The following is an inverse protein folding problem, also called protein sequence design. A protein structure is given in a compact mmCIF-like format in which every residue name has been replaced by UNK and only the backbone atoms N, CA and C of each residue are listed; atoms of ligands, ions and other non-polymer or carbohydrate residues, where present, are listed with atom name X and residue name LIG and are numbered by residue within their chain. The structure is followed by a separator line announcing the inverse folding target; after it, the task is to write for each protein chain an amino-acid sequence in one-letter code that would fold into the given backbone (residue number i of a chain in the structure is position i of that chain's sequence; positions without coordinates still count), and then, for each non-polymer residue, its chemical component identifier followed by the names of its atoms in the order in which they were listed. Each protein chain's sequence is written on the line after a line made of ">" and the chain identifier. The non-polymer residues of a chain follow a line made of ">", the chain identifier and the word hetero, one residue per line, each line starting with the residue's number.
data_IF_397327177311
#
_entry.id   IF_397327177311
#
_cell.length_a   1.000
_cell.length_b   1.000
_cell.length_c   1.000
_cell.angle_alpha   90.00
_cell.angle_beta   90.00
_cell.angle_gamma   90.00
#
_symmetry.space_group_name_H-M   'P 1'
#
loop_
_entity.id
_entity.type
_entity.pdbx_description
1 polymer ?
#
# COMPACT_ATOMS: atom_id res chain seq x y z
N UNK A 1 -10.30 27.41 37.84
CA UNK A 1 -9.11 28.31 38.51
C UNK A 1 -9.46 29.14 36.70
N UNK A 2 -9.25 30.59 36.73
CA UNK A 2 -9.53 31.55 35.35
C UNK A 2 -8.11 32.09 34.79
N UNK A 3 -7.92 32.11 33.67
CA UNK A 3 -6.65 32.05 33.24
C UNK A 3 -6.06 33.36 34.23
N UNK A 4 -6.08 34.80 34.62
CA UNK A 4 -5.12 35.39 35.35
C UNK A 4 -4.68 34.82 36.31
N UNK A 5 -5.42 33.85 37.22
CA UNK A 5 -4.98 33.36 38.01
C UNK A 5 -4.37 32.29 37.96
N UNK A 6 -4.18 31.49 37.22
CA UNK A 6 -3.33 30.32 36.36
C UNK A 6 -1.78 31.45 36.09
N UNK A 7 -2.17 32.45 35.57
CA UNK A 7 -0.91 33.20 34.61
C UNK A 7 0.62 33.58 36.33
N UNK A 8 -0.75 33.77 37.25
CA UNK A 8 -0.24 34.44 38.70
C UNK A 8 0.39 33.30 39.20
N UNK A 9 -0.26 31.81 39.60
CA UNK A 9 -0.05 30.83 40.00
C UNK A 9 1.96 30.22 39.20
N UNK A 10 1.57 30.07 37.57
CA UNK A 10 2.87 29.81 36.84
C UNK A 10 3.64 30.83 37.10
N UNK A 11 3.56 32.17 36.80
CA UNK A 11 4.56 33.01 36.78
C UNK A 11 5.42 32.67 38.54
N UNK A 12 4.78 32.96 39.67
CA UNK A 12 5.12 32.69 41.04
C UNK A 12 6.10 31.47 41.10
N UNK A 13 5.19 30.01 40.90
CA UNK A 13 6.06 28.75 41.17
C UNK A 13 7.59 29.01 39.65
N UNK A 14 7.42 29.83 38.82
CA UNK A 14 9.07 29.84 38.59
C UNK A 14 9.77 31.16 39.33
N UNK A 15 9.22 31.62 40.15
CA UNK A 15 9.99 32.54 41.05
C UNK A 15 9.81 34.04 39.64
N UNK A 16 9.30 34.24 39.18
CA UNK A 16 9.22 35.46 38.63
C UNK A 16 8.50 36.72 38.69
N UNK A 17 9.44 38.41 38.75
CA UNK A 17 8.66 39.08 38.89
C UNK A 17 7.78 39.56 37.74
N UNK A 18 7.03 40.49 37.89
CA UNK A 18 5.44 40.92 36.75
C UNK A 18 6.76 41.43 35.66
N UNK A 19 7.65 41.75 36.12
CA UNK A 19 8.50 42.49 35.17
C UNK A 19 9.25 41.62 34.37
N UNK A 20 9.96 40.48 34.88
CA UNK A 20 10.70 39.37 34.51
C UNK A 20 9.81 38.56 33.08
N UNK A 21 8.40 38.46 33.29
CA UNK A 21 7.43 37.63 33.12
C UNK A 21 7.41 38.56 31.37
N UNK A 22 7.39 39.89 31.81
CA UNK A 22 7.11 41.27 30.70
C UNK A 22 8.10 40.69 29.52
N UNK A 23 9.29 41.04 30.28
CA UNK A 23 10.38 40.65 29.35
C UNK A 23 10.34 39.41 28.75
N UNK A 24 10.22 38.27 29.19
CA UNK A 24 10.32 36.72 28.33
C UNK A 24 9.02 36.88 27.51
N UNK A 25 8.33 37.78 27.98
CA UNK A 25 7.10 37.82 26.70
C UNK A 25 6.64 38.89 25.61
N UNK A 26 7.76 39.51 25.53
CA UNK A 26 8.01 41.46 25.13
C UNK A 26 7.01 42.02 24.95
N UNK A 27 6.84 42.24 26.41
CA UNK A 27 4.98 43.05 26.35
C UNK A 27 5.76 44.38 27.55
N UNK A 28 4.74 44.86 27.84
CA UNK A 28 4.73 45.80 29.25
C UNK A 28 4.57 45.41 30.54
N UNK A 29 4.83 45.48 31.51
CA UNK A 29 4.92 45.15 32.86
C UNK A 29 3.59 45.54 33.34
N UNK A 30 3.07 46.68 32.63
CA UNK A 30 1.33 46.96 32.81
C UNK A 30 0.52 45.85 31.85
N UNK A 31 1.33 45.33 30.93
CA UNK A 31 0.07 44.49 30.14
C UNK A 31 -0.26 43.80 31.18
N UNK A 32 0.83 42.77 31.88
CA UNK A 32 1.44 41.49 32.88
C UNK A 32 0.52 41.69 33.90
N UNK A 33 0.19 42.90 34.43
CA UNK A 33 -0.41 43.38 35.55
C UNK A 33 -2.08 43.41 35.18
N UNK A 34 -2.41 43.67 34.18
CA UNK A 34 -3.59 43.77 33.76
C UNK A 34 -4.11 42.45 33.59
N UNK A 35 -3.62 41.54 32.79
CA UNK A 35 -3.86 40.08 32.93
C UNK A 35 -3.87 39.13 33.79
N UNK A 36 -3.27 39.57 35.23
CA UNK A 36 -3.15 38.88 36.39
C UNK A 36 -4.39 39.42 37.28
N UNK A 37 -4.67 40.55 36.79
CA UNK A 37 -5.93 41.36 37.47
C UNK A 37 -6.93 41.58 36.71
N UNK A 38 -7.12 40.18 35.81
CA UNK A 38 -8.42 40.25 34.80
C UNK A 38 -9.21 41.66 34.42
N UNK A 39 -8.23 42.69 34.44
CA UNK A 39 -8.78 43.79 33.69
C UNK A 39 -8.49 43.79 32.08
N UNK A 40 -8.15 42.50 31.73
CA UNK A 40 -8.14 42.54 30.55
C UNK A 40 -7.45 41.21 29.93
N UNK A 41 -7.43 40.51 28.90
CA UNK A 41 -7.24 38.87 28.23
C UNK A 41 -6.09 39.21 27.14
N UNK A 42 -4.79 38.35 27.42
CA UNK A 42 -3.88 38.83 26.35
C UNK A 42 -4.71 38.14 24.92
N UNK A 43 -4.34 38.40 24.03
CA UNK A 43 -4.42 37.94 22.48
C UNK A 43 -4.03 36.65 22.51
N UNK A 44 -4.40 35.55 21.41
CA UNK A 44 -4.16 34.39 21.21
C UNK A 44 -2.85 34.09 21.07
N UNK A 45 -2.19 35.17 20.63
CA UNK A 45 -0.91 34.58 20.16
C UNK A 45 0.05 34.71 21.30
N UNK A 46 -0.22 35.78 22.49
CA UNK A 46 0.26 35.94 23.50
C UNK A 46 -0.11 34.70 24.67
N UNK A 47 -1.54 34.15 24.50
CA UNK A 47 -1.80 33.19 25.26
C UNK A 47 -0.37 31.95 24.97
N UNK A 48 -0.74 31.09 23.44
CA UNK A 48 0.30 30.78 22.86
C UNK A 48 1.95 30.90 23.40
N UNK A 49 2.65 32.40 23.15
CA UNK A 49 3.78 32.28 24.21
C UNK A 49 3.74 31.75 25.52
N UNK A 50 2.78 32.42 26.24
CA UNK A 50 2.88 32.06 27.65
C UNK A 50 2.41 30.72 28.25
N UNK A 51 1.93 29.81 27.09
CA UNK A 51 2.16 28.44 27.04
C UNK A 51 3.80 27.95 26.71
N UNK A 52 4.30 28.57 26.11
CA UNK A 52 5.34 28.08 25.48
C UNK A 52 7.15 27.94 26.91
N UNK A 53 6.49 29.89 27.13
CA UNK A 53 7.02 30.37 28.59
C UNK A 53 6.98 29.48 30.01
N UNK A 54 5.61 29.23 29.90
CA UNK A 54 5.21 28.32 31.67
C UNK A 54 5.62 26.83 31.10
N UNK A 55 5.95 26.81 29.80
CA UNK A 55 6.15 25.22 29.67
C UNK A 55 4.82 24.29 29.95
N UNK A 56 3.79 24.86 29.52
CA UNK A 56 2.05 24.15 29.90
C UNK A 56 1.17 24.25 28.58
N UNK A 57 0.24 23.74 28.95
CA UNK A 57 -0.41 23.50 27.35
C UNK A 57 -1.13 24.76 26.93
N UNK A 58 -1.09 25.34 25.86
CA UNK A 58 -2.53 26.09 26.07
C UNK A 58 -4.14 25.38 26.44
N UNK A 59 -4.30 24.61 26.05
CA UNK A 59 -5.71 23.59 26.86
C UNK A 59 -5.34 24.30 28.33
N UNK A 60 -4.52 23.94 29.01
CA UNK A 60 -4.64 24.17 30.58
C UNK A 60 -4.44 25.84 30.87
N UNK A 61 -4.47 26.50 30.11
CA UNK A 61 -4.65 28.22 30.32
C UNK A 61 -5.96 28.58 29.79
N UNK A 62 -6.66 27.59 29.04
CA UNK A 62 -7.88 28.40 28.26
C UNK A 62 -8.72 27.56 29.35
N UNK A 63 -8.86 26.17 29.89
CA UNK A 63 -9.74 25.90 30.10
C UNK A 63 -9.81 25.78 31.77
N UNK A 64 -11.41 26.30 32.21
CA UNK A 64 -11.19 26.53 34.00
C UNK A 64 -11.04 25.64 34.84
N UNK A 65 -11.19 24.58 34.21
CA UNK A 65 -11.01 22.98 34.70
C UNK A 65 -10.09 21.71 35.47
N UNK A 66 -9.06 22.59 34.88
CA UNK A 66 -7.32 21.64 34.91
C UNK A 66 -6.99 22.13 36.09
N UNK A 67 -6.26 21.36 36.94
CA UNK A 67 -5.83 21.62 38.07
C UNK A 67 -4.19 21.43 37.80
N UNK A 68 -3.15 21.90 37.89
CA UNK A 68 -1.81 23.03 37.43
C UNK A 68 -0.96 21.75 37.80
N UNK A 69 -1.55 20.56 38.85
CA UNK A 69 -0.27 19.56 39.11
C UNK A 69 -0.47 18.51 37.77
N UNK A 70 -1.08 18.37 36.82
CA UNK A 70 -1.53 17.16 36.06
C UNK A 70 -0.51 17.72 34.52
N UNK A 71 0.16 18.79 34.29
CA UNK A 71 0.21 19.24 33.33
C UNK A 71 1.75 20.13 32.54
N UNK A 72 2.56 19.36 33.77
CA UNK A 72 3.45 19.54 33.13
C UNK A 72 4.05 18.92 31.58
N UNK A 73 4.22 19.52 30.43
CA UNK A 73 4.51 18.64 29.37
C UNK A 73 5.53 17.76 29.84
N UNK A 74 5.62 16.75 30.12
CA UNK A 74 6.73 15.56 29.97
C UNK A 74 7.01 15.89 28.55
N UNK A 75 7.94 16.42 27.94
CA UNK A 75 8.53 15.88 26.80
C UNK A 75 8.39 14.01 26.26
N UNK A 76 6.93 13.65 26.54
CA UNK A 76 7.54 12.00 26.43
C UNK A 76 5.99 12.20 25.75
N UNK A 77 5.50 12.44 24.42
CA UNK A 77 4.77 12.62 23.47
C UNK A 77 5.71 12.73 22.05
N UNK A 78 6.95 12.99 21.88
CA UNK A 78 7.32 12.19 20.57
C UNK A 78 6.55 11.50 20.48
N UNK A 79 5.05 11.25 19.97
CA UNK A 79 4.69 11.14 18.63
C UNK A 79 5.51 11.36 17.77
N UNK A 80 6.47 10.68 17.30
CA UNK A 80 6.53 11.10 15.71
C UNK A 80 5.59 11.10 15.57
N UNK A 81 4.81 12.44 14.98
CA UNK A 81 4.60 13.08 13.92
C UNK A 81 5.67 12.68 12.85
N UNK A 82 5.40 11.32 12.80
CA UNK A 82 6.33 10.94 11.41
C UNK A 82 5.67 11.91 10.51
N UNK A 83 6.75 12.64 10.34
CA UNK A 83 6.91 13.95 9.07
C UNK A 83 6.04 13.65 8.39
N UNK A 84 4.45 13.64 8.42
CA UNK A 84 3.75 13.58 7.08
C UNK A 84 4.21 14.19 5.58
N UNK A 85 4.51 13.11 4.87
CA UNK A 85 5.18 13.55 3.57
C UNK A 85 4.06 14.28 2.79
N UNK A 86 4.69 15.68 2.88
CA UNK A 86 3.53 16.58 2.18
C UNK A 86 3.90 16.45 0.87
N UNK A 87 2.90 15.76 -0.03
CA UNK A 87 3.11 15.63 -1.72
C UNK A 87 2.82 16.83 -2.56
N UNK A 88 3.98 17.44 -3.02
CA UNK A 88 3.65 18.51 -3.93
C UNK A 88 2.78 18.52 -5.29
N UNK A 89 2.45 19.62 -5.95
CA UNK A 89 1.86 19.44 -7.19
C UNK A 89 2.72 18.58 -8.60
N UNK A 90 4.12 19.62 -8.14
CA UNK A 90 5.47 18.87 -9.22
C UNK A 90 5.50 17.21 -8.80
N UNK A 91 5.48 16.35 -7.28
CA UNK A 91 6.08 15.08 -7.12
C UNK A 91 4.53 14.22 -7.83
N UNK A 92 3.33 14.69 -7.87
CA UNK A 92 2.45 14.21 -7.95
C UNK A 92 2.09 13.65 -9.42
N UNK A 93 2.23 15.07 -9.84
CA UNK A 93 2.37 14.71 -11.80
C UNK A 93 3.26 14.07 -12.15
N UNK A 94 4.49 14.20 -11.47
CA UNK A 94 5.71 13.31 -11.68
C UNK A 94 5.45 11.82 -11.05
N UNK A 95 5.21 11.48 -10.39
CA UNK A 95 4.15 10.32 -10.08
C UNK A 95 3.18 9.66 -11.20
N UNK A 96 2.41 10.63 -11.02
CA UNK A 96 1.69 9.63 -12.40
C UNK A 96 1.38 9.70 -13.62
N UNK A 97 2.92 10.47 -13.97
CA UNK A 97 3.24 10.05 -15.41
C UNK A 97 4.71 9.05 -15.28
N UNK A 98 5.36 8.55 -14.40
CA UNK A 98 5.75 7.33 -14.16
C UNK A 98 4.64 6.67 -13.75
N UNK A 99 3.44 6.54 -13.06
CA UNK A 99 3.19 5.61 -12.86
C UNK A 99 2.40 4.68 -14.63
N UNK A 100 2.02 5.73 -15.45
CA UNK A 100 1.52 5.94 -16.48
C UNK A 100 2.19 5.10 -17.88
N UNK A 101 3.99 5.46 -17.80
CA UNK A 101 4.85 5.16 -18.79
C UNK A 101 5.16 3.61 -18.07
N UNK A 102 4.70 3.31 -16.98
CA UNK A 102 5.49 2.32 -16.14
C UNK A 102 4.41 0.87 -16.63
N UNK A 103 2.70 1.61 -16.31
CA UNK A 103 2.32 0.40 -16.49
C UNK A 103 1.45 -0.66 -17.59
N UNK A 104 2.18 -0.32 -19.17
CA UNK A 104 2.01 -0.87 -19.88
C UNK A 104 3.44 -1.97 -19.93
N UNK A 105 4.71 -1.74 -19.45
CA UNK A 105 6.21 -3.06 -18.55
C UNK A 105 5.30 -2.96 -17.97
N UNK A 106 4.57 -3.56 -16.69
CA UNK A 106 3.92 -4.06 -15.70
C UNK A 106 3.46 -4.98 -16.03
N UNK A 107 2.32 -4.76 -16.79
CA UNK A 107 1.03 -5.06 -17.73
C UNK A 107 1.91 -6.46 -18.71
N UNK A 108 2.81 -6.25 -19.74
CA UNK A 108 3.23 -6.59 -20.45
C UNK A 108 4.23 -8.01 -19.90
N UNK A 109 5.27 -7.42 -18.72
CA UNK A 109 5.85 -8.82 -18.28
C UNK A 109 4.57 -9.56 -17.72
N UNK A 110 3.92 -9.55 -17.08
CA UNK A 110 2.78 -10.32 -16.96
C UNK A 110 1.89 -11.70 -17.87
N UNK A 111 1.86 -10.68 -19.15
CA UNK A 111 1.47 -10.98 -20.47
C UNK A 111 2.66 -12.27 -20.90
N UNK A 112 3.88 -11.59 -20.95
CA UNK A 112 4.70 -12.47 -21.12
C UNK A 112 4.91 -13.83 -20.43
N UNK A 113 4.55 -13.70 -18.87
CA UNK A 113 4.19 -14.86 -17.92
C UNK A 113 3.55 -15.95 -19.16
N UNK A 114 2.00 -15.42 -18.78
CA UNK A 114 1.44 -16.05 -19.59
C UNK A 114 1.59 -16.63 -20.62
N UNK A 115 2.34 -15.66 -21.77
CA UNK A 115 2.52 -16.70 -22.96
C UNK A 115 3.54 -17.35 -22.66
N UNK A 116 4.49 -17.44 -21.97
CA UNK A 116 6.03 -18.68 -21.86
C UNK A 116 5.80 -19.71 -22.45
N UNK A 117 4.60 -20.54 -21.64
CA UNK A 117 4.24 -22.10 -22.32
C UNK A 117 3.87 -21.91 -23.46
N UNK A 118 3.41 -21.32 -24.04
CA UNK A 118 2.12 -21.41 -25.77
C UNK A 118 3.39 -22.31 -26.39
N UNK A 119 4.80 -21.71 -26.55
CA UNK A 119 5.22 -22.15 -27.20
C UNK A 119 5.92 -24.00 -27.19
N UNK A 120 5.91 -24.12 -25.35
CA UNK A 120 6.28 -25.16 -25.51
C UNK A 120 5.02 -26.31 -26.00
N UNK A 121 3.88 -25.82 -25.64
CA UNK A 121 2.79 -26.26 -25.74
C UNK A 121 2.34 -26.87 -27.46
N UNK A 122 2.76 -25.65 -27.98
CA UNK A 122 2.25 -25.76 -29.62
C UNK A 122 3.25 -26.71 -29.84
N UNK A 123 4.71 -27.02 -29.72
CA UNK A 123 5.74 -28.06 -30.10
C UNK A 123 5.62 -29.02 -30.08
N UNK A 124 4.91 -29.12 -28.43
CA UNK A 124 4.65 -30.81 -27.84
C UNK A 124 3.11 -31.42 -29.06
N UNK A 125 2.50 -30.81 -29.18
CA UNK A 125 1.04 -31.39 -30.23
C UNK A 125 1.99 -31.50 -31.14
N UNK A 126 2.73 -30.66 -31.81
CA UNK A 126 3.41 -30.92 -33.39
C UNK A 126 4.15 -32.38 -33.30
N UNK A 127 5.09 -32.40 -32.29
CA UNK A 127 5.90 -34.00 -31.95
C UNK A 127 5.11 -35.32 -31.61
N UNK A 128 4.03 -35.03 -31.35
CA UNK A 128 3.22 -36.29 -31.01
C UNK A 128 2.40 -36.67 -32.07
N UNK A 129 2.10 -35.75 -32.97
CA UNK A 129 1.42 -35.75 -35.06
C UNK A 129 1.96 -35.94 -35.47
N UNK A 130 3.46 -36.40 -35.28
CA UNK A 130 4.58 -36.70 -36.27
C UNK A 130 4.76 -35.35 -37.70
N UNK A 131 4.09 -34.42 -37.18
CA UNK A 131 3.85 -33.75 -38.52
C UNK A 131 5.53 -32.61 -38.77
N UNK A 132 6.49 -32.78 -38.75
CA UNK A 132 7.44 -32.24 -39.23
C UNK A 132 8.73 -32.96 -39.08
N UNK A 133 8.66 -34.36 -38.69
CA UNK A 133 9.73 -34.59 -38.05
C UNK A 133 10.38 -34.46 -36.83
N UNK A 134 9.59 -33.86 -36.29
CA UNK A 134 10.45 -33.19 -35.09
C UNK A 134 10.30 -34.33 -34.04
N UNK A 135 11.60 -34.54 -32.89
CA UNK A 135 12.00 -35.87 -31.87
C UNK A 135 10.91 -35.04 -30.88
N UNK A 136 10.50 -35.29 -30.07
CA UNK A 136 9.53 -35.27 -28.89
C UNK A 136 11.07 -34.38 -27.75
N UNK A 137 12.01 -34.94 -28.17
CA UNK A 137 12.85 -34.67 -27.08
C UNK A 137 13.68 -32.19 -27.69
N UNK A 138 13.43 -32.74 -28.71
CA UNK A 138 14.03 -31.30 -29.48
C UNK A 138 12.62 -30.14 -29.20
N UNK A 139 11.39 -30.53 -29.64
CA UNK A 139 10.15 -30.00 -29.22
C UNK A 139 10.04 -29.51 -27.53
N UNK A 140 10.56 -30.44 -26.87
CA UNK A 140 10.95 -30.15 -25.13
C UNK A 140 11.71 -28.98 -25.34
N UNK A 141 13.27 -29.24 -25.21
CA UNK A 141 14.34 -28.56 -25.39
C UNK A 141 14.12 -27.26 -26.14
N UNK A 142 13.76 -27.09 -27.00
CA UNK A 142 13.37 -25.64 -27.59
C UNK A 142 12.24 -25.09 -26.79
N UNK A 143 10.99 -25.78 -26.86
CA UNK A 143 10.05 -25.23 -25.73
C UNK A 143 10.48 -24.81 -24.45
N UNK A 144 11.08 -24.92 -23.68
CA UNK A 144 11.84 -25.23 -22.68
C UNK A 144 13.09 -24.36 -22.34
N UNK A 145 13.75 -23.82 -23.33
CA UNK A 145 14.75 -23.06 -23.43
C UNK A 145 14.16 -21.43 -23.73
N UNK A 146 12.85 -21.84 -24.42
CA UNK A 146 12.12 -20.16 -24.72
C UNK A 146 11.49 -19.80 -23.93
N UNK A 147 10.80 -20.75 -23.11
CA UNK A 147 10.00 -20.40 -21.69
C UNK A 147 10.57 -19.75 -20.61
N UNK A 148 12.04 -20.42 -20.54
CA UNK A 148 13.01 -19.89 -19.51
C UNK A 148 13.32 -18.53 -19.57
N UNK A 149 13.69 -18.17 -21.12
CA UNK A 149 14.38 -16.85 -21.49
C UNK A 149 12.79 -15.89 -21.33
N UNK A 150 11.41 -16.15 -21.70
CA UNK A 150 10.59 -15.59 -21.54
C UNK A 150 10.39 -14.73 -19.62
N UNK A 151 10.64 -15.71 -19.15
CA UNK A 151 10.36 -15.96 -17.37
C UNK A 151 11.28 -15.06 -16.99
N UNK A 152 12.48 -15.55 -17.68
CA UNK A 152 13.70 -14.40 -17.03
C UNK A 152 13.73 -12.77 -17.25
N UNK A 153 13.24 -12.75 -18.80
CA UNK A 153 12.81 -11.24 -19.16
C UNK A 153 11.70 -10.50 -18.64
N UNK A 154 10.45 -11.51 -17.99
CA UNK A 154 9.76 -10.92 -16.96
C UNK A 154 10.00 -10.77 -15.88
N UNK A 155 10.87 -11.43 -15.29
CA UNK A 155 11.48 -11.52 -13.47
C UNK A 155 12.51 -9.77 -13.77
N UNK A 156 13.35 -9.95 -14.75
CA UNK A 156 13.93 -8.90 -14.95
C UNK A 156 13.15 -7.43 -15.36
N UNK A 157 11.99 -7.78 -15.80
CA UNK A 157 11.44 -6.08 -15.91
C UNK A 157 10.52 -6.33 -14.48
N UNK A 158 10.16 -6.92 -13.72
CA UNK A 158 9.37 -6.64 -12.23
C UNK A 158 10.67 -6.48 -11.09
N UNK A 159 11.75 -6.96 -11.65
CA UNK A 159 12.93 -5.99 -10.18
C UNK A 159 13.49 -5.09 -10.83
N UNK A 160 13.58 -4.48 -12.23
CA UNK A 160 14.14 -2.92 -12.67
C UNK A 160 13.07 -2.01 -12.27
N UNK A 161 11.43 -2.51 -12.49
CA UNK A 161 10.12 -1.85 -11.52
C UNK A 161 10.14 -1.67 -10.27
N UNK A 162 10.58 -2.62 -9.32
CA UNK A 162 10.44 -2.53 -8.30
C UNK A 162 11.69 -1.48 -7.94
N UNK A 163 12.79 -1.39 -8.23
CA UNK A 163 13.90 -0.35 -7.91
C UNK A 163 13.30 0.59 -8.71
N UNK A 164 13.23 1.06 -9.28
CA UNK A 164 12.43 2.55 -10.39
C UNK A 164 11.46 2.67 -8.97
N UNK A 165 10.78 1.92 -8.37
CA UNK A 165 9.38 2.46 -7.59
C UNK A 165 9.99 2.85 -6.49
N UNK A 166 11.27 2.35 -5.90
CA UNK A 166 11.45 3.06 -4.82
C UNK A 166 11.32 4.32 -3.85
N UNK A 167 11.44 5.67 -5.13
CA UNK A 167 11.39 6.93 -4.18
C UNK A 167 10.00 7.15 -3.98
N UNK A 168 9.12 6.09 -4.81
CA UNK A 168 7.38 6.11 -4.69
C UNK A 168 6.87 5.52 -3.16
N UNK A 169 7.39 4.54 -2.88
CA UNK A 169 7.33 3.96 -1.73
C UNK A 169 6.56 3.77 -0.57
N UNK A 170 6.85 5.34 -0.20
CA UNK A 170 5.81 5.95 0.75
C UNK A 170 4.34 6.52 0.27
N UNK A 171 4.49 6.38 -0.90
CA UNK A 171 3.08 6.38 -0.97
C UNK A 171 2.15 5.61 -0.68
N UNK A 172 2.32 4.36 -0.46
CA UNK A 172 1.85 3.17 -0.48
C UNK A 172 2.26 3.00 1.05
N UNK A 173 2.75 3.16 1.86
CA UNK A 173 2.88 2.88 2.86
C UNK A 173 2.72 3.67 4.35
N UNK A 174 2.72 5.16 3.57
CA UNK A 174 2.79 6.03 5.15
C UNK A 174 1.65 7.17 4.31
N UNK A 175 0.80 7.36 5.45
CA UNK A 175 0.20 8.65 5.50
C UNK A 175 0.48 9.89 4.54
N UNK A 176 0.12 10.34 3.68
CA UNK A 176 0.32 11.64 2.63
C UNK A 176 -0.82 12.99 3.31
N UNK A 177 -0.01 13.79 3.02
CA UNK A 177 -0.85 15.23 3.09
C UNK A 177 -0.25 15.43 1.57
N UNK A 178 -1.59 15.88 0.87
CA UNK A 178 -1.19 16.76 -0.54
C UNK A 178 -1.45 17.57 -0.18
N UNK A 179 -0.61 18.83 -1.10
CA UNK A 179 -0.07 20.14 -1.05
C UNK A 179 -1.85 20.61 -1.80
N UNK A 180 -1.61 21.92 -1.39
CA UNK A 180 -2.98 22.73 -1.94
C UNK A 180 -3.45 22.38 -2.98
N UNK A 181 -5.07 22.31 -4.08
CA UNK A 181 -4.90 22.18 -5.12
C UNK A 181 -4.49 20.57 -6.02
N UNK A 182 -4.07 20.10 -5.22
CA UNK A 182 -2.90 18.59 -5.91
C UNK A 182 -4.50 17.53 -5.96
N UNK A 183 -5.20 16.99 -4.69
CA UNK A 183 -6.41 16.48 -4.20
C UNK A 183 -7.52 16.68 -5.28
N UNK A 184 -7.49 18.30 -6.40
CA UNK A 184 -8.76 18.65 -6.73
C UNK A 184 -8.51 18.23 -8.14
N UNK A 185 -6.91 18.54 -8.75
CA UNK A 185 -6.71 17.75 -9.97
C UNK A 185 -6.36 16.56 -10.19
N UNK A 186 -6.35 15.81 -9.41
CA UNK A 186 -6.27 14.46 -9.03
C UNK A 186 -7.30 13.90 -9.15
N UNK A 187 -8.47 14.21 -8.49
CA UNK A 187 -9.71 13.27 -8.75
C UNK A 187 -10.20 14.36 -9.95
N UNK A 188 -10.15 15.01 -10.94
CA UNK A 188 -10.35 15.82 -12.06
C UNK A 188 -10.00 14.25 -13.53
N UNK A 189 -8.30 13.80 -13.18
CA UNK A 189 -7.85 13.42 -13.99
C UNK A 189 -8.44 12.16 -13.75
N UNK A 190 -8.79 11.53 -12.46
CA UNK A 190 -9.16 9.91 -12.50
C UNK A 190 -10.62 10.27 -12.87
N UNK A 191 -11.11 11.08 -12.97
CA UNK A 191 -13.24 11.14 -13.26
C UNK A 191 -12.57 11.28 -14.74
N UNK A 192 -11.95 11.94 -15.77
CA UNK A 192 -11.62 11.96 -16.93
C UNK A 192 -10.76 10.61 -17.53
N UNK A 193 -10.30 9.57 -16.90
CA UNK A 193 -9.67 8.38 -17.01
C UNK A 193 -11.01 6.77 -16.87
N UNK A 194 -11.74 7.63 -15.68
CA UNK A 194 -12.74 6.32 -15.56
C UNK A 194 -13.55 5.98 -16.82
N UNK A 195 -14.07 6.22 -17.84
CA UNK A 195 -14.35 5.71 -18.95
C UNK A 195 -12.94 5.05 -19.64
N UNK A 196 -11.73 4.88 -19.53
CA UNK A 196 -11.16 4.70 -20.50
C UNK A 196 -10.99 3.17 -19.19
N UNK A 197 -10.73 2.79 -17.94
CA UNK A 197 -10.83 2.12 -16.94
C UNK A 197 -11.90 1.33 -17.61
N UNK A 198 -12.96 1.75 -17.28
CA UNK A 198 -14.20 0.74 -17.23
C UNK A 198 -13.92 0.02 -18.56
N UNK A 199 -14.15 0.44 -19.89
CA UNK A 199 -14.10 0.10 -20.82
C UNK A 199 -12.82 -1.26 -21.17
N UNK A 200 -11.54 -0.49 -20.37
CA UNK A 200 -10.41 -1.30 -20.58
C UNK A 200 -10.68 -2.67 -19.61
N UNK A 201 -12.06 -2.30 -18.60
CA UNK A 201 -11.38 -4.10 -17.69
C UNK A 201 -12.70 -4.69 -18.17
N UNK A 202 -14.42 -4.23 -19.01
CA UNK A 202 -14.82 -5.11 -19.81
C UNK A 202 -14.13 -5.82 -21.15
N UNK A 203 -13.31 -5.04 -21.64
CA UNK A 203 -13.27 -5.91 -22.66
C UNK A 203 -11.84 -6.93 -22.27
N UNK A 204 -11.05 -6.58 -21.52
CA UNK A 204 -10.39 -7.59 -20.71
C UNK A 204 -11.11 -9.03 -20.35
N UNK A 205 -12.20 -8.17 -19.13
CA UNK A 205 -12.72 -9.50 -19.21
C UNK A 205 -13.46 -10.40 -19.82
N UNK A 206 -14.15 -9.83 -20.73
CA UNK A 206 -14.90 -10.22 -22.11
C UNK A 206 -14.30 -11.06 -23.22
N UNK A 207 -12.62 -10.50 -22.99
CA UNK A 207 -12.15 -11.31 -23.84
C UNK A 207 -11.10 -12.44 -23.46
N UNK A 208 -10.91 -12.58 -21.99
CA UNK A 208 -10.74 -13.77 -21.16
C UNK A 208 -11.51 -14.69 -20.87
N UNK A 209 -13.42 -14.44 -21.38
CA UNK A 209 -14.09 -15.56 -21.12
C UNK A 209 -14.48 -16.34 -22.53
N UNK A 210 -14.31 -15.30 -23.81
CA UNK A 210 -14.27 -15.47 -25.08
C UNK A 210 -13.24 -16.71 -25.07
N UNK A 211 -12.11 -16.58 -24.40
CA UNK A 211 -10.59 -17.46 -24.84
C UNK A 211 -11.39 -18.94 -24.63
N UNK A 212 -12.21 -19.20 -24.34
CA UNK A 212 -12.31 -20.74 -23.98
C UNK A 212 -13.37 -21.18 -25.39
N UNK A 213 -14.13 -20.08 -25.68
CA UNK A 213 -15.22 -20.65 -26.89
C UNK A 213 -13.81 -21.40 -28.14
N UNK A 214 -12.98 -21.22 -28.65
CA UNK A 214 -12.02 -22.38 -29.76
C UNK A 214 -11.84 -23.60 -29.02
N UNK A 215 -11.23 -23.63 -27.98
CA UNK A 215 -10.83 -24.54 -26.97
C UNK A 215 -12.22 -26.23 -27.37
N UNK A 216 -13.31 -25.23 -26.49
CA UNK A 216 -14.68 -25.96 -26.55
C UNK A 216 -15.02 -26.54 -28.54
N UNK A 217 -14.95 -25.29 -29.28
CA UNK A 217 -15.03 -26.29 -30.68
C UNK A 217 -14.77 -27.10 -31.20
N UNK A 218 -13.36 -26.81 -30.53
CA UNK A 218 -12.13 -27.89 -30.90
C UNK A 218 -12.16 -29.12 -30.41
N UNK A 219 -12.98 -29.05 -29.23
CA UNK A 219 -13.13 -30.36 -28.63
C UNK A 219 -14.13 -31.15 -28.88
N UNK A 220 -15.61 -30.51 -29.68
CA UNK A 220 -16.38 -31.27 -30.01
C UNK A 220 -16.60 -32.08 -31.17
N UNK A 221 -15.43 -31.00 -32.08
CA UNK A 221 -15.98 -31.70 -33.69
C UNK A 221 -14.68 -33.01 -33.53
N UNK A 222 -14.45 -33.45 -32.34
CA UNK A 222 -13.30 -34.71 -31.94
C UNK A 222 -11.97 -34.63 -32.91
N UNK A 223 -11.34 -33.25 -33.00
CA UNK A 223 -10.47 -33.00 -33.80
C UNK A 223 -8.90 -33.60 -33.39
N UNK A 224 -8.28 -33.87 -34.15
CA UNK A 224 -6.78 -34.15 -33.66
C UNK A 224 -5.69 -33.57 -32.88
N UNK A 225 -5.24 -34.32 -31.96
CA UNK A 225 -4.40 -33.70 -30.53
C UNK A 225 -3.77 -32.42 -30.68
N UNK A 226 -3.10 -32.23 -31.97
CA UNK A 226 -2.40 -31.06 -32.73
C UNK A 226 -2.99 -29.69 -32.90
N UNK A 227 -4.30 -30.30 -32.84
CA UNK A 227 -5.46 -28.61 -33.43
C UNK A 227 -5.71 -28.67 -31.41
N UNK A 228 -6.17 -29.37 -30.83
CA UNK A 228 -6.58 -29.26 -29.33
C UNK A 228 -5.53 -28.16 -28.36
N UNK A 229 -3.93 -28.57 -28.86
CA UNK A 229 -2.84 -28.15 -28.45
C UNK A 229 -2.65 -27.14 -29.25
N UNK A 230 -3.13 -26.90 -30.33
CA UNK A 230 -3.00 -25.26 -30.74
C UNK A 230 -4.26 -24.31 -30.33
N UNK A 231 -5.23 -24.85 -29.91
CA UNK A 231 -6.54 -24.27 -29.78
C UNK A 231 -6.06 -23.68 -27.68
N UNK A 232 -5.50 -24.62 -27.32
CA UNK A 232 -5.00 -23.83 -26.07
C UNK A 232 -4.19 -23.24 -26.13
N UNK A 233 -2.78 -22.76 -27.07
CA UNK A 233 -2.04 -21.82 -27.80
C UNK A 233 -2.85 -20.54 -27.78
N UNK A 234 -4.02 -20.68 -28.39
CA UNK A 234 -4.84 -19.59 -29.21
C UNK A 234 -5.51 -18.78 -27.75
N UNK A 235 -6.69 -19.76 -26.56
CA UNK A 235 -6.51 -19.72 -26.08
C UNK A 235 -5.77 -18.79 -24.54
N UNK A 236 -4.57 -19.00 -24.58
CA UNK A 236 -3.25 -18.66 -23.46
C UNK A 236 -2.99 -17.04 -24.06
N UNK A 237 -3.14 -16.52 -25.55
CA UNK A 237 -2.71 -15.78 -26.03
C UNK A 237 -4.00 -14.75 -25.94
N UNK A 238 -5.25 -15.15 -26.08
CA UNK A 238 -6.40 -14.21 -25.73
C UNK A 238 -6.89 -13.46 -24.44
N UNK A 239 -6.07 -15.04 -23.58
CA UNK A 239 -5.94 -14.79 -21.85
C UNK A 239 -4.69 -13.43 -21.48
N UNK A 240 -3.49 -13.47 -22.02
CA UNK A 240 -2.48 -13.05 -22.37
C UNK A 240 -3.27 -11.34 -23.11
N UNK A 241 -4.16 -10.73 -23.98
CA UNK A 241 -4.00 -10.36 -24.20
C UNK A 241 -5.02 -9.01 -23.03
N UNK A 242 -6.28 -9.98 -22.44
CA UNK A 242 -7.21 -9.75 -21.65
C UNK A 242 -6.68 -9.50 -20.27
N UNK A 243 -5.51 -9.85 -20.05
CA UNK A 243 -5.11 -10.14 -18.42
C UNK A 243 -3.87 -8.54 -18.51
N UNK A 244 -3.31 -8.03 -19.83
CA UNK A 244 -2.42 -6.78 -20.34
C UNK A 244 -3.33 -6.03 -20.00
N UNK A 245 -4.72 -5.85 -20.71
CA UNK A 245 -5.31 -4.72 -20.72
C UNK A 245 -5.78 -4.62 -18.95
N UNK A 246 -6.64 -5.24 -18.42
CA UNK A 246 -6.73 -5.38 -17.25
C UNK A 246 -5.70 -4.56 -16.29
N UNK A 247 -4.63 -5.46 -16.13
CA UNK A 247 -3.44 -4.73 -15.29
C UNK A 247 -3.09 -3.42 -16.29
N UNK A 248 -2.75 -3.13 -17.17
CA UNK A 248 -2.24 -1.67 -17.48
C UNK A 248 -3.64 -1.04 -17.08
N UNK A 249 -5.00 -1.00 -17.57
CA UNK A 249 -5.75 0.42 -17.11
C UNK A 249 -6.04 0.41 -15.38
N UNK A 250 -5.58 -0.69 -14.78
CA UNK A 250 -6.00 -0.92 -13.28
C UNK A 250 -4.61 -0.23 -12.52
N UNK A 251 -3.49 -0.52 -13.26
CA UNK A 251 -2.11 -0.10 -12.95
C UNK A 251 -2.49 1.63 -12.74
N UNK A 252 -2.30 2.15 -13.54
CA UNK A 252 -2.83 3.86 -14.51
C UNK A 252 -4.17 3.97 -12.77
N UNK A 253 -4.85 3.65 -12.71
CA UNK A 253 -6.02 4.17 -11.86
C UNK A 253 -5.65 3.94 -10.50
N UNK A 254 -4.96 2.76 -9.97
CA UNK A 254 -4.56 2.34 -9.05
C UNK A 254 -3.35 3.74 -8.30
N UNK A 255 -2.70 4.50 -9.40
CA UNK A 255 -2.10 5.74 -8.78
C UNK A 255 -3.22 6.71 -8.59
N UNK A 256 -3.74 7.07 -8.91
CA UNK A 256 -4.58 8.51 -9.01
C UNK A 256 -5.31 7.63 -7.10
N UNK A 257 -5.67 6.43 -7.16
CA UNK A 257 -6.09 6.29 -5.73
C UNK A 257 -5.42 6.09 -4.25
N UNK A 258 -3.94 5.88 -5.04
CA UNK A 258 -2.37 5.72 -3.79
C UNK A 258 -2.51 7.26 -3.23
N UNK A 259 -2.51 8.58 -4.68
CA UNK A 259 -2.59 9.83 -4.16
C UNK A 259 -3.62 10.86 -3.46
N UNK A 260 -5.10 10.28 -3.67
CA UNK A 260 -6.05 10.32 -3.18
C UNK A 260 -6.57 9.66 -1.78
N UNK A 261 -5.71 8.59 -1.42
CA UNK A 261 -5.89 7.67 -0.21
C UNK A 261 -7.24 7.03 -0.38
N UNK A 262 -7.46 6.37 -1.22
CA UNK A 262 -8.90 6.08 -1.80
C UNK A 262 -8.53 3.98 -1.35
N UNK A 263 -9.97 3.52 -1.56
CA UNK A 263 -9.69 2.26 -1.57
C UNK A 263 -8.90 1.22 -0.83
N UNK A 264 -8.50 0.78 -1.08
CA UNK A 264 -7.01 0.07 -0.70
C UNK A 264 -5.77 1.30 0.01
N UNK A 265 -6.21 1.47 -0.20
CA UNK A 265 -4.62 2.46 0.20
C UNK A 265 -5.14 4.15 1.15
N UNK A 266 -6.50 3.93 1.42
CA UNK A 266 -7.25 4.57 2.60
C UNK A 266 -6.14 4.66 3.69
N UNK A 267 -6.16 5.78 4.75
CA UNK A 267 -5.20 5.95 5.47
C UNK A 267 -5.36 4.41 7.31
N UNK A 268 -6.76 3.76 6.61
CA UNK A 268 -7.81 2.68 7.81
C UNK A 268 -6.51 1.63 7.52
N UNK A 269 -7.02 1.56 5.81
CA UNK A 269 -6.40 0.29 5.61
C UNK A 269 -4.50 0.55 5.61
N UNK A 270 -3.96 1.08 5.45
CA UNK A 270 -2.43 1.13 5.60
C UNK A 270 -1.85 0.50 6.88
N UNK A 271 -2.69 1.39 7.78
CA UNK A 271 -2.50 1.05 9.46
C UNK A 271 -3.05 -0.68 9.56
N UNK A 272 -3.87 -1.32 8.86
CA UNK A 272 -4.39 -2.05 9.07
C UNK A 272 -3.63 -3.57 8.51
N UNK A 273 -3.10 -3.09 7.10
CA UNK A 273 -1.97 -3.58 6.25
C UNK A 273 -1.10 -4.00 7.19
N UNK A 274 -0.14 -2.78 7.69
CA UNK A 274 0.86 -2.67 8.51
C UNK A 274 0.78 -3.71 9.51
N UNK A 275 -0.05 -3.55 10.27
CA UNK A 275 -0.47 -4.56 11.36
C UNK A 275 -0.04 -5.76 11.32
N UNK A 276 -1.19 -6.23 10.00
CA UNK A 276 -1.37 -7.55 8.86
C UNK A 276 0.07 -8.06 8.82
N UNK A 277 0.50 -7.36 8.06
CA UNK A 277 1.87 -8.02 7.69
C UNK A 277 2.72 -8.15 8.64
N UNK A 278 3.21 -7.50 10.01
CA UNK A 278 4.27 -7.36 11.08
C UNK A 278 3.23 -8.93 11.77
N UNK A 279 1.98 -9.43 11.74
CA UNK A 279 1.43 -10.60 12.24
C UNK A 279 1.32 -11.64 11.40
N UNK A 280 1.73 -11.28 10.66
CA UNK A 280 1.37 -12.49 9.17
C UNK A 280 2.81 -13.04 9.08
N UNK A 281 3.96 -12.17 9.18
CA UNK A 281 5.64 -12.79 9.13
C UNK A 281 6.10 -13.74 10.40
N UNK A 282 5.01 -13.13 12.20
CA UNK A 282 5.38 -13.91 13.08
C UNK A 282 4.84 -15.12 12.81
N UNK A 283 3.76 -15.25 12.43
CA UNK A 283 2.72 -16.30 12.14
C UNK A 283 3.40 -17.32 10.86
N UNK A 284 4.12 -16.70 9.85
CA UNK A 284 4.89 -17.85 9.03
C UNK A 284 5.88 -18.18 9.83
N UNK A 285 6.72 -17.29 10.38
CA UNK A 285 7.97 -18.00 11.12
C UNK A 285 7.93 -19.19 12.06
N UNK A 286 6.78 -19.34 12.62
CA UNK A 286 6.43 -19.54 13.67
C UNK A 286 6.28 -21.10 12.81
N UNK A 287 4.72 -21.09 12.07
CA UNK A 287 4.72 -22.47 11.25
C UNK A 287 5.84 -23.18 10.55
N UNK A 288 6.82 -22.17 9.92
CA UNK A 288 7.82 -22.89 9.67
C UNK A 288 8.68 -23.91 10.70
N UNK A 289 8.78 -23.30 11.44
CA UNK A 289 9.91 -23.46 12.69
C UNK A 289 9.14 -24.80 13.36
N UNK A 290 7.83 -24.75 13.26
CA UNK A 290 7.19 -26.30 13.83
C UNK A 290 7.42 -26.91 12.89
N UNK A 291 7.18 -27.02 11.46
CA UNK A 291 7.48 -27.45 10.38
C UNK A 291 8.97 -28.02 10.40
N UNK A 292 9.77 -27.50 10.84
CA UNK A 292 11.37 -28.38 10.56
C UNK A 292 11.49 -28.73 11.80
N UNK A 293 10.96 -28.65 12.97
CA UNK A 293 11.51 -28.91 14.52
C UNK A 293 10.80 -30.72 13.83
N UNK A 294 9.46 -30.43 13.63
CA UNK A 294 8.75 -31.66 13.29
C UNK A 294 9.51 -32.57 12.54
N UNK A 295 9.81 -32.38 10.98
CA UNK A 295 10.46 -32.65 10.53
C UNK A 295 11.70 -33.71 10.48
N UNK A 296 12.99 -32.94 11.39
CA UNK A 296 14.15 -33.33 11.68
C UNK A 296 13.85 -34.38 12.76
N UNK A 297 12.88 -33.86 14.06
CA UNK A 297 12.01 -35.17 15.07
C UNK A 297 12.33 -36.24 14.59
N UNK A 298 11.13 -36.21 13.60
CA UNK A 298 10.48 -37.50 12.90
C UNK A 298 11.35 -38.51 11.89
N UNK A 299 12.16 -37.50 11.30
CA UNK A 299 12.70 -37.89 9.82
C UNK A 299 11.50 -38.02 8.61
N UNK A 300 10.12 -37.93 9.12
CA UNK A 300 9.54 -38.17 7.90
C UNK A 300 8.74 -36.93 7.38
N UNK A 301 9.22 -36.62 5.75
CA UNK A 301 9.20 -35.58 5.11
C UNK A 301 7.96 -35.82 4.70
N UNK A 302 8.07 -36.76 4.31
CA UNK A 302 6.84 -37.10 3.40
C UNK A 302 5.35 -37.26 3.82
N UNK A 303 5.37 -36.65 5.43
CA UNK A 303 3.93 -36.53 6.02
C UNK A 303 4.41 -35.50 6.69
N UNK A 304 4.51 -34.27 7.10
CA UNK A 304 4.87 -33.36 7.63
C UNK A 304 4.82 -31.64 6.94
N UNK A 305 4.70 -31.74 5.27
CA UNK A 305 4.53 -30.77 4.25
C UNK A 305 3.06 -30.99 4.39
N UNK A 306 2.07 -31.56 5.13
CA UNK A 306 0.53 -31.67 5.98
C UNK A 306 0.94 -30.16 6.89
N UNK A 307 1.86 -29.62 7.64
CA UNK A 307 1.71 -28.58 8.24
C UNK A 307 1.53 -27.28 7.37
N UNK A 308 1.76 -27.23 5.96
CA UNK A 308 1.91 -25.85 5.37
C UNK A 308 -0.09 -25.78 4.91
N UNK A 309 -0.81 -26.49 4.31
CA UNK A 309 -2.14 -26.65 4.38
C UNK A 309 -2.79 -26.27 5.37
N UNK A 310 -2.63 -26.77 6.72
CA UNK A 310 -3.03 -26.42 7.76
C UNK A 310 -2.81 -25.34 8.52
N UNK A 311 -1.45 -24.76 8.43
CA UNK A 311 -1.30 -23.45 8.96
C UNK A 311 -1.70 -22.23 7.94
N UNK A 312 -2.08 -22.44 6.31
CA UNK A 312 -3.14 -21.78 5.51
C UNK A 312 -4.06 -21.65 5.87
N UNK A 313 -5.18 -22.80 6.10
CA UNK A 313 -6.34 -22.57 6.88
C UNK A 313 -6.38 -21.83 8.14
N UNK A 314 -5.68 -22.06 9.31
CA UNK A 314 -5.71 -21.32 10.22
C UNK A 314 -5.32 -20.15 10.17
N UNK A 315 -4.11 -19.63 9.04
CA UNK A 315 -4.21 -18.06 8.79
C UNK A 315 -4.66 -17.44 8.45
N UNK A 316 -5.88 -18.27 7.56
CA UNK A 316 -7.33 -17.09 6.86
C UNK A 316 -8.25 -17.37 8.51
N UNK A 317 -8.69 -18.37 9.10
CA UNK A 317 -9.38 -18.03 10.15
C UNK A 317 -8.96 -16.93 11.83
N UNK A 318 -7.82 -16.39 11.95
CA UNK A 318 -7.02 -15.84 12.93
C UNK A 318 -6.64 -14.47 12.06
N UNK A 319 -7.08 -14.44 11.05
CA UNK A 319 -6.59 -12.99 10.42
C UNK A 319 -7.93 -12.55 10.24
N UNK A 320 -8.99 -13.01 10.04
CA UNK A 320 -10.50 -12.85 10.38
C UNK A 320 -10.68 -12.51 11.59
N UNK A 321 -10.54 -12.60 12.66
CA UNK A 321 -10.61 -12.50 14.08
C UNK A 321 -9.68 -11.47 14.30
N UNK A 322 -8.71 -11.41 14.22
CA UNK A 322 -7.63 -10.05 14.03
C UNK A 322 -7.90 -8.69 13.35
N UNK A 323 -9.08 -8.66 12.49
CA UNK A 323 -10.02 -7.56 11.90
C UNK A 323 -10.99 -7.05 12.57
N UNK A 324 -11.51 -8.17 13.52
CA UNK A 324 -12.55 -8.18 13.88
C UNK A 324 -12.26 -7.20 15.14
N UNK A 325 -10.99 -7.73 16.04
CA UNK A 325 -10.71 -6.93 17.30
C UNK A 325 -9.73 -5.54 17.17
N UNK A 326 -9.60 -5.83 15.59
CA UNK A 326 -9.06 -3.98 15.73
C UNK A 326 -10.31 -3.24 15.22
N UNK A 327 -11.74 -3.55 14.98
CA UNK A 327 -12.50 -3.06 14.27
C UNK A 327 -13.31 -2.50 15.82
N UNK A 328 -13.13 -3.20 17.22
CA UNK A 328 -13.54 -2.91 18.30
C UNK A 328 -13.16 -2.07 19.49
N UNK A 329 -11.51 -2.30 19.25
CA UNK A 329 -11.01 -0.91 19.64
C UNK A 329 -11.33 0.70 19.05
N UNK A 330 -12.71 1.05 19.22
CA UNK A 330 -13.48 2.31 18.78
C UNK A 330 -14.55 2.98 19.65
#
# INVERSE_FOLDING_TARGET
>A
MILSEKITEERKKNGWSQEELAEKLSVSRQAVSKWESAQSTPDLQKIIRLAEVFEVSTDYLLRDEIASEQHMIKPEYKEEKASIHSVSMEEANAFLNWKRKRAPMMAGAVALCILSPVLLIFLAGLSDSHIWGLSENMACGVGLTVLMLMVAGAVFIFISGGLQGKPYEYLETEQIETAYGVSGLVKEKKKEYESVYLKGIAIGVVLCILSVIPLFMVMSMEAPDYIVTASVSVLLMLVAAGVYLILHVSTVRGGYDMLLQEGDYSRKEKQVKKKKDTFASIYWCTATAIYLGWSFWTQRWDFTWLVWPVAGVLFGAVSAVARVLVKDEK
#
